data_IF_839130509293
#
_entry.id   IF_839130509293
#
_cell.length_a   1.000
_cell.length_b   1.000
_cell.length_c   1.000
_cell.angle_alpha   90.00
_cell.angle_beta   90.00
_cell.angle_gamma   90.00
#
_symmetry.space_group_name_H-M   'P 1'
#
loop_
_entity.id
_entity.type
_entity.pdbx_description
1 polymer ?
#
# COMPACT_ATOMS: atom_id res chain seq x y z
N UNK A 1 -27.48 17.40 -74.68
CA UNK A 1 -26.34 16.45 -74.76
C UNK A 1 -25.56 16.63 -73.69
N UNK A 2 -25.77 16.42 -72.39
CA UNK A 2 -24.79 17.10 -71.11
C UNK A 2 -25.03 15.65 -70.30
N UNK A 3 -25.62 14.52 -70.55
CA UNK A 3 -25.39 13.25 -69.56
C UNK A 3 -24.82 12.40 -69.37
N UNK A 4 -23.73 12.29 -70.35
CA UNK A 4 -22.64 11.38 -70.55
C UNK A 4 -21.52 11.36 -69.86
N UNK A 5 -21.29 12.55 -69.12
CA UNK A 5 -19.95 13.24 -68.46
C UNK A 5 -20.25 12.65 -66.66
N UNK A 6 -21.14 11.88 -66.28
CA UNK A 6 -21.19 12.03 -64.96
C UNK A 6 -21.53 10.62 -64.63
N UNK A 7 -21.47 10.02 -65.45
CA UNK A 7 -21.85 8.40 -65.66
C UNK A 7 -20.57 7.78 -65.38
N UNK A 8 -19.43 8.07 -66.17
CA UNK A 8 -18.04 7.61 -65.83
C UNK A 8 -17.54 7.82 -64.78
N UNK A 9 -18.02 8.94 -63.80
CA UNK A 9 -17.21 9.49 -62.53
C UNK A 9 -18.05 8.17 -61.55
N UNK A 10 -19.02 8.11 -61.38
CA UNK A 10 -19.47 7.47 -60.81
C UNK A 10 -19.36 5.99 -60.56
N UNK A 11 -18.95 5.44 -61.91
CA UNK A 11 -18.93 3.74 -61.75
C UNK A 11 -16.91 3.51 -61.51
N UNK A 12 -16.61 4.36 -61.50
CA UNK A 12 -15.04 4.88 -60.92
C UNK A 12 -15.09 5.09 -59.24
N UNK A 13 -16.07 5.88 -59.29
CA UNK A 13 -16.29 5.95 -57.35
C UNK A 13 -16.23 4.77 -56.67
N UNK A 14 -17.70 4.22 -56.98
CA UNK A 14 -18.04 3.04 -56.77
C UNK A 14 -16.97 1.39 -57.12
N UNK A 15 -16.27 1.41 -58.06
CA UNK A 15 -15.07 0.35 -58.18
C UNK A 15 -14.50 0.59 -57.21
N UNK A 16 -13.72 2.00 -56.72
CA UNK A 16 -12.69 2.66 -55.59
C UNK A 16 -13.01 2.06 -54.76
N UNK A 17 -14.69 2.46 -54.00
CA UNK A 17 -14.98 2.11 -52.61
C UNK A 17 -15.08 0.43 -52.48
N UNK A 18 -15.52 -0.44 -53.29
CA UNK A 18 -15.64 -1.70 -53.01
C UNK A 18 -14.04 -2.47 -53.13
N UNK A 19 -13.08 -1.76 -53.80
CA UNK A 19 -11.55 -2.36 -53.65
C UNK A 19 -10.94 -1.94 -52.42
N UNK A 20 -11.47 -1.12 -51.81
CA UNK A 20 -11.20 -1.48 -49.96
C UNK A 20 -11.73 -1.75 -49.31
N UNK A 21 -12.76 -2.31 -49.17
CA UNK A 21 -13.13 -3.48 -48.12
C UNK A 21 -13.07 -5.07 -48.46
N UNK A 22 -11.75 -5.03 -49.65
CA UNK A 22 -11.31 -6.56 -49.91
C UNK A 22 -10.16 -7.02 -49.39
N UNK A 23 -9.43 -5.96 -48.87
CA UNK A 23 -8.18 -6.06 -47.87
C UNK A 23 -8.31 -6.27 -46.58
N UNK A 24 -9.51 -6.77 -46.06
CA UNK A 24 -9.50 -7.61 -44.49
C UNK A 24 -10.43 -8.64 -44.32
N UNK A 25 -10.04 -9.39 -45.18
CA UNK A 25 -10.92 -10.93 -44.95
C UNK A 25 -9.78 -11.82 -45.39
N UNK A 26 -8.91 -12.31 -44.61
CA UNK A 26 -7.88 -12.97 -44.92
C UNK A 26 -6.98 -13.17 -43.89
N UNK A 27 -6.86 -13.34 -42.40
CA UNK A 27 -5.96 -13.64 -41.52
C UNK A 27 -7.04 -14.32 -40.56
N UNK A 28 -6.26 -15.56 -40.22
CA UNK A 28 -6.93 -16.07 -38.71
C UNK A 28 -6.30 -15.50 -37.86
N UNK A 29 -6.38 -14.14 -37.71
CA UNK A 29 -5.68 -13.71 -36.45
C UNK A 29 -6.59 -14.44 -35.12
N UNK A 30 -5.70 -15.34 -34.92
CA UNK A 30 -6.03 -15.78 -33.57
C UNK A 30 -6.32 -14.79 -32.61
N UNK A 31 -7.30 -14.58 -32.07
CA UNK A 31 -7.50 -13.18 -31.27
C UNK A 31 -6.98 -13.92 -29.94
N UNK A 32 -5.78 -13.51 -29.60
CA UNK A 32 -4.74 -13.60 -28.41
C UNK A 32 -5.74 -13.22 -27.65
N UNK A 33 -6.38 -14.07 -26.90
CA UNK A 33 -7.64 -13.78 -25.55
C UNK A 33 -6.90 -13.09 -24.64
N UNK A 34 -6.38 -11.94 -24.14
CA UNK A 34 -5.57 -10.93 -23.41
C UNK A 34 -6.11 -11.44 -22.13
N UNK A 35 -5.23 -11.83 -21.24
CA UNK A 35 -5.56 -12.13 -19.69
C UNK A 35 -5.44 -10.64 -18.74
N UNK A 36 -5.81 -10.37 -18.17
CA UNK A 36 -5.88 -9.26 -17.18
C UNK A 36 -5.39 -9.91 -15.79
N UNK A 37 -4.53 -9.39 -15.17
CA UNK A 37 -4.06 -9.90 -13.93
C UNK A 37 -4.06 -8.18 -12.70
N UNK A 38 -5.10 -8.35 -12.31
CA UNK A 38 -5.68 -7.12 -11.15
C UNK A 38 -4.79 -7.07 -9.80
N UNK A 39 -4.11 -6.55 -9.50
CA UNK A 39 -3.52 -6.21 -8.51
C UNK A 39 -3.88 -4.77 -7.64
N UNK A 40 -4.18 -5.07 -6.02
CA UNK A 40 -4.69 -3.91 -5.36
C UNK A 40 -4.13 -3.89 -4.01
N UNK A 41 -3.79 -3.12 -3.37
CA UNK A 41 -3.58 -2.91 -1.98
C UNK A 41 -2.87 -1.78 -1.71
N UNK A 42 -1.63 -2.34 -0.82
CA UNK A 42 -0.94 -0.87 0.35
C UNK A 42 0.22 -0.15 -0.91
N UNK A 43 -0.29 1.16 -0.71
CA UNK A 43 0.57 2.53 -1.43
C UNK A 43 1.99 2.12 -0.84
N UNK A 44 2.52 1.72 0.28
CA UNK A 44 4.21 1.21 -0.18
C UNK A 44 4.74 -0.25 -0.69
N UNK A 45 3.62 -1.18 -1.18
CA UNK A 45 3.93 -2.27 -2.27
C UNK A 45 4.07 -1.18 -3.24
N UNK A 46 2.54 -1.08 -3.64
CA UNK A 46 2.37 -0.01 -4.94
C UNK A 46 3.58 0.23 -6.23
N UNK A 47 4.48 0.94 -5.74
CA UNK A 47 5.76 1.15 -6.57
C UNK A 47 6.33 0.00 -7.05
N UNK A 48 6.50 -0.89 -6.25
CA UNK A 48 6.95 -2.20 -6.62
C UNK A 48 6.39 -3.36 -7.41
N UNK A 49 5.48 -3.46 -7.17
CA UNK A 49 4.12 -4.03 -7.65
C UNK A 49 3.86 -3.65 -9.19
N UNK A 50 4.10 -2.24 -9.19
CA UNK A 50 3.60 -1.20 -10.52
C UNK A 50 4.95 -1.92 -11.80
N UNK A 51 6.21 -1.43 -10.59
CA UNK A 51 7.10 -2.11 -11.54
C UNK A 51 7.32 -3.31 -12.27
N UNK A 52 6.81 -4.36 -11.41
CA UNK A 52 6.60 -5.97 -11.59
C UNK A 52 5.43 -6.27 -12.54
N UNK A 53 4.38 -5.39 -12.43
CA UNK A 53 3.86 -5.78 -13.22
C UNK A 53 3.56 -5.30 -14.84
N UNK A 54 4.81 -4.15 -15.02
CA UNK A 54 5.29 -3.93 -16.22
C UNK A 54 6.32 -4.45 -16.92
N UNK A 55 6.86 -5.33 -15.99
CA UNK A 55 7.96 -5.83 -16.60
C UNK A 55 7.41 -7.53 -16.90
N UNK A 56 6.07 -8.09 -15.99
CA UNK A 56 5.92 -9.09 -16.50
C UNK A 56 4.86 -9.20 -17.68
N UNK A 57 4.06 -7.74 -17.90
CA UNK A 57 3.35 -7.37 -18.71
C UNK A 57 4.35 -7.80 -20.75
N UNK A 58 5.37 -7.12 -20.39
CA UNK A 58 6.31 -6.48 -21.30
C UNK A 58 7.15 -8.33 -21.94
N UNK A 59 7.17 -9.18 -20.89
CA UNK A 59 7.69 -10.42 -21.02
C UNK A 59 6.79 -11.02 -21.81
N UNK A 60 5.67 -10.91 -21.29
CA UNK A 60 4.60 -11.87 -21.67
C UNK A 60 3.33 -10.94 -22.42
N UNK A 61 3.48 -11.52 -23.16
CA UNK A 61 2.43 -10.42 -24.25
C UNK A 61 0.88 -10.36 -24.26
N UNK A 62 0.42 -12.21 -23.70
CA UNK A 62 -0.67 -12.12 -23.20
C UNK A 62 -0.74 -12.07 -21.90
N UNK A 63 -0.79 -11.07 -21.43
CA UNK A 63 -1.08 -10.65 -20.08
C UNK A 63 -1.06 -8.95 -19.74
N UNK A 64 -2.19 -8.22 -19.01
CA UNK A 64 -1.74 -7.13 -18.99
C UNK A 64 -2.20 -7.35 -17.30
N UNK A 65 -0.91 -6.74 -17.03
CA UNK A 65 -1.05 -6.89 -15.09
C UNK A 65 -1.64 -4.96 -15.05
N UNK A 66 -2.77 -5.13 -14.35
CA UNK A 66 -3.09 -3.52 -13.65
C UNK A 66 -2.62 -3.58 -12.03
N UNK A 67 -2.38 -2.48 -11.43
CA UNK A 67 -1.63 -2.04 -10.14
C UNK A 67 -2.87 -1.20 -9.51
N UNK A 68 -3.76 -0.75 -8.44
CA UNK A 68 -4.37 0.31 -7.85
C UNK A 68 -3.75 0.10 -6.35
N UNK A 69 -3.70 1.43 -5.39
CA UNK A 69 -3.74 1.78 -4.51
C UNK A 69 -4.77 1.60 -3.72
N UNK A 70 -4.62 1.85 -2.43
CA UNK A 70 -5.89 1.69 -1.40
C UNK A 70 -5.71 1.55 -0.13
N UNK A 71 -4.61 1.01 0.14
CA UNK A 71 -3.95 0.47 1.58
C UNK A 71 -4.05 -1.24 1.55
N UNK A 72 -3.45 -1.52 2.53
CA UNK A 72 -3.01 -2.65 2.91
C UNK A 72 -4.83 -3.45 3.19
N UNK A 73 -5.64 -2.47 3.59
CA UNK A 73 -6.75 -2.55 3.98
C UNK A 73 -7.48 -3.40 2.88
N UNK A 74 -7.34 -2.31 1.68
CA UNK A 74 -8.11 -2.46 0.48
C UNK A 74 -7.66 -3.89 0.00
N UNK A 75 -6.26 -4.21 -0.11
CA UNK A 75 -5.76 -5.44 -1.05
C UNK A 75 -6.70 -6.60 -0.13
N UNK A 76 -6.70 -6.80 1.20
CA UNK A 76 -7.02 -7.69 1.95
C UNK A 76 -8.40 -7.95 1.70
N UNK A 77 -9.26 -6.96 2.03
CA UNK A 77 -11.25 -6.48 1.26
C UNK A 77 -11.13 -7.53 -0.31
N UNK A 78 -10.38 -6.75 -1.18
CA UNK A 78 -10.46 -7.20 -2.25
C UNK A 78 -9.90 -8.41 -2.99
N UNK A 79 -8.65 -8.96 -2.03
CA UNK A 79 -8.44 -10.29 -2.57
C UNK A 79 -9.29 -11.37 -1.92
N UNK A 80 -10.21 -10.92 -0.71
CA UNK A 80 -11.18 -11.78 -0.09
C UNK A 80 -12.46 -11.61 -0.09
N UNK A 81 -12.84 -10.71 -1.83
CA UNK A 81 -13.93 -10.42 -2.45
C UNK A 81 -14.26 -11.51 -3.50
N UNK A 82 -15.51 -12.03 -3.34
CA UNK A 82 -16.51 -12.83 -4.61
C UNK A 82 -17.10 -11.78 -5.35
N UNK A 83 -17.02 -10.78 -5.48
CA UNK A 83 -17.71 -9.67 -6.34
C UNK A 83 -16.80 -9.46 -7.74
N UNK A 84 -17.46 -8.04 -8.41
CA UNK A 84 -16.81 -7.94 -9.51
C UNK A 84 -15.77 -7.33 -9.37
N UNK A 85 -15.47 -6.58 -8.13
CA UNK A 85 -14.27 -5.91 -7.81
C UNK A 85 -13.29 -6.44 -7.15
N UNK A 86 -13.08 -8.05 -7.02
CA UNK A 86 -12.23 -8.83 -7.01
C UNK A 86 -10.82 -8.49 -7.39
N UNK A 87 -9.80 -8.43 -6.95
CA UNK A 87 -8.48 -8.98 -7.57
C UNK A 87 -7.68 -10.21 -7.47
N UNK A 88 -6.78 -10.51 -7.62
CA UNK A 88 -6.13 -11.48 -8.36
C UNK A 88 -4.77 -12.19 -7.19
N UNK A 89 -4.28 -10.55 -7.10
CA UNK A 89 -3.39 -10.42 -5.88
C UNK A 89 -3.41 -9.17 -4.93
N UNK A 90 -4.03 -9.45 -4.00
CA UNK A 90 -4.23 -8.06 -2.73
C UNK A 90 -2.17 -8.00 -2.06
N UNK A 91 -1.93 -6.95 -2.20
CA UNK A 91 -1.18 -6.63 -1.58
C UNK A 91 -1.12 -6.04 -0.34
N UNK A 92 -0.10 -6.08 1.03
CA UNK A 92 -0.15 -5.46 1.73
C UNK A 92 1.18 -5.20 2.37
N UNK A 93 1.45 -4.29 3.22
CA UNK A 93 2.55 -4.07 4.18
C UNK A 93 2.59 -3.97 5.63
N UNK A 94 1.78 -5.25 5.93
CA UNK A 94 1.11 -5.51 7.16
C UNK A 94 0.75 -6.67 7.82
N UNK A 95 0.70 -7.53 8.22
CA UNK A 95 0.46 -9.42 8.82
C UNK A 95 -1.19 -8.56 8.64
N UNK A 96 -1.82 -9.93 8.60
CA UNK A 96 -3.40 -9.73 8.96
C UNK A 96 -4.04 -9.35 10.16
N UNK A 97 -4.99 -8.67 10.08
CA UNK A 97 -5.69 -8.89 11.26
C UNK A 97 -6.66 -10.15 11.17
N UNK A 98 -7.00 -10.27 12.39
CA UNK A 98 -7.93 -11.48 12.90
C UNK A 98 -9.12 -11.19 12.44
N UNK A 99 -9.76 -10.20 12.08
CA UNK A 99 -10.86 -10.14 11.49
C UNK A 99 -11.31 -9.66 10.05
N UNK A 100 -9.67 -10.13 9.16
CA UNK A 100 -9.60 -10.32 7.93
C UNK A 100 -9.72 -11.51 7.38
N UNK A 101 -9.11 -12.52 8.40
CA UNK A 101 -8.46 -13.77 7.53
C UNK A 101 -8.08 -14.61 9.14
N UNK A 102 -7.78 -16.00 8.35
CA UNK A 102 -7.56 -16.84 9.74
C UNK A 102 -6.31 -17.61 9.18
N UNK A 103 -5.23 -17.88 9.41
CA UNK A 103 -3.97 -18.34 9.28
C UNK A 103 -4.13 -20.00 9.49
N UNK A 104 -4.17 -20.76 8.53
CA UNK A 104 -4.25 -22.62 8.33
C UNK A 104 -3.23 -23.16 9.13
N UNK A 105 -3.47 -24.60 9.08
CA UNK A 105 -2.05 -25.03 9.90
C UNK A 105 -0.77 -24.88 9.41
N UNK A 106 -0.86 -24.81 7.87
CA UNK A 106 0.27 -24.30 6.99
C UNK A 106 1.45 -23.36 7.49
N UNK A 107 0.77 -22.53 7.76
CA UNK A 107 1.40 -21.31 8.35
C UNK A 107 1.35 -19.96 7.14
N UNK A 108 0.86 -20.27 5.96
CA UNK A 108 0.93 -19.63 4.61
C UNK A 108 -0.58 -19.26 3.81
N UNK A 109 -1.51 -20.13 4.04
CA UNK A 109 -2.83 -20.28 3.61
C UNK A 109 -3.93 -19.38 4.38
N UNK A 110 -4.70 -19.03 4.46
CA UNK A 110 -5.25 -17.98 4.73
C UNK A 110 -6.98 -18.17 4.21
N UNK A 111 -7.88 -18.51 5.31
CA UNK A 111 -9.33 -18.34 5.20
C UNK A 111 -9.68 -16.69 5.64
N UNK A 112 -10.52 -16.62 4.23
CA UNK A 112 -10.99 -14.98 4.88
C UNK A 112 -12.01 -14.76 5.42
N UNK A 113 -12.34 -14.03 6.51
CA UNK A 113 -13.45 -13.89 7.65
C UNK A 113 -14.63 -14.07 7.20
N UNK A 114 -14.85 -12.90 6.55
CA UNK A 114 -16.00 -12.77 5.64
C UNK A 114 -16.51 -13.61 4.49
N UNK A 115 -15.59 -14.80 3.89
CA UNK A 115 -16.27 -15.13 2.70
C UNK A 115 -15.58 -16.63 2.61
N UNK A 116 -16.23 -17.28 1.73
CA UNK A 116 -15.18 -19.04 1.53
C UNK A 116 -14.26 -18.76 0.52
N UNK A 117 -13.58 -17.65 0.49
CA UNK A 117 -12.33 -17.07 -0.56
C UNK A 117 -11.30 -18.13 0.66
N UNK A 118 -10.52 -18.48 0.37
CA UNK A 118 -9.17 -18.86 0.59
C UNK A 118 -7.64 -18.98 0.27
N UNK A 119 -7.07 -17.63 0.40
CA UNK A 119 -6.00 -17.46 -0.62
C UNK A 119 -4.48 -17.42 -0.04
N UNK A 120 -3.46 -17.88 -0.85
CA UNK A 120 -2.00 -17.98 -0.12
C UNK A 120 -1.09 -16.78 -0.24
N UNK A 121 -0.26 -16.24 1.20
CA UNK A 121 0.47 -15.45 1.92
C UNK A 121 1.82 -16.06 1.11
N UNK A 122 2.16 -14.68 0.26
CA UNK A 122 3.82 -14.84 0.22
C UNK A 122 4.82 -13.76 0.57
N UNK A 123 5.53 -13.37 1.11
CA UNK A 123 6.17 -12.49 1.43
C UNK A 123 7.28 -12.46 0.31
N UNK A 124 7.32 -11.26 0.08
CA UNK A 124 8.28 -10.52 -1.57
C UNK A 124 9.40 -10.09 -0.90
N UNK A 125 9.39 -8.91 0.10
CA UNK A 125 10.02 -8.11 0.50
C UNK A 125 10.00 -8.07 2.04
N UNK A 126 10.65 -7.37 3.23
CA UNK A 126 11.00 -6.68 4.12
C UNK A 126 11.31 -5.31 3.67
N UNK A 127 10.32 -4.18 4.44
CA UNK A 127 10.61 -3.36 4.41
C UNK A 127 10.72 -2.39 5.90
N UNK A 128 11.37 -1.57 5.68
CA UNK A 128 12.07 -0.90 6.79
C UNK A 128 11.12 0.73 7.45
N UNK A 129 10.90 0.70 8.81
CA UNK A 129 10.72 1.84 8.99
C UNK A 129 11.50 2.33 10.12
N UNK A 130 12.02 4.04 9.58
CA UNK A 130 12.81 4.95 9.97
C UNK A 130 12.02 6.27 10.55
N UNK A 131 12.64 6.31 12.06
CA UNK A 131 12.15 7.72 12.64
C UNK A 131 12.80 8.54 12.24
N UNK A 132 12.95 9.71 11.38
CA UNK A 132 13.61 10.54 11.68
C UNK A 132 13.67 12.01 11.44
N UNK A 133 14.43 13.12 12.57
CA UNK A 133 14.35 14.28 13.28
C UNK A 133 15.04 15.50 12.89
N UNK A 134 14.93 16.48 13.08
CA UNK A 134 15.66 17.45 12.13
C UNK A 134 17.05 17.91 13.23
N UNK A 135 17.87 17.60 12.49
CA UNK A 135 19.45 18.33 12.82
C UNK A 135 19.58 19.20 13.54
N UNK A 136 19.96 19.08 15.10
CA UNK A 136 20.23 20.10 15.59
C UNK A 136 19.36 20.77 15.99
N UNK A 137 17.87 19.74 16.25
CA UNK A 137 16.36 20.58 16.92
C UNK A 137 16.54 19.74 18.12
N UNK A 138 15.64 20.34 18.79
CA UNK A 138 15.10 19.55 20.29
C UNK A 138 15.26 18.08 20.46
N UNK A 139 14.42 17.56 19.03
CA UNK A 139 14.41 15.79 19.01
C UNK A 139 15.62 15.80 19.01
N UNK A 140 16.71 16.00 18.09
CA UNK A 140 17.94 15.56 17.60
C UNK A 140 19.04 15.85 19.04
N UNK A 141 18.57 16.74 19.29
CA UNK A 141 19.69 17.29 20.64
C UNK A 141 19.24 16.12 21.92
N UNK A 142 17.97 16.10 22.36
CA UNK A 142 17.63 15.17 23.16
C UNK A 142 17.89 13.65 23.05
N UNK A 143 17.37 12.91 22.01
CA UNK A 143 17.28 12.04 21.56
C UNK A 143 19.05 11.41 21.58
N UNK A 144 19.97 12.38 20.54
CA UNK A 144 21.58 12.43 21.04
C UNK A 144 22.23 12.14 22.33
N UNK A 145 21.59 13.06 23.18
CA UNK A 145 22.07 13.05 24.89
C UNK A 145 21.85 11.99 25.28
N UNK A 146 20.49 11.03 25.01
CA UNK A 146 19.84 9.79 25.68
C UNK A 146 20.32 8.71 25.28
N UNK A 147 21.43 8.49 23.87
CA UNK A 147 22.09 7.90 22.90
C UNK A 147 21.13 7.10 22.06
N UNK A 148 19.56 7.58 21.88
CA UNK A 148 18.44 6.85 21.12
C UNK A 148 17.27 6.72 22.00
N UNK A 149 16.45 6.28 20.90
CA UNK A 149 15.03 5.95 21.96
C UNK A 149 14.65 4.56 22.41
N UNK A 150 14.56 3.98 23.26
CA UNK A 150 13.86 2.63 23.52
C UNK A 150 12.83 2.69 22.85
N UNK A 151 11.89 1.23 22.82
CA UNK A 151 10.48 1.01 22.20
C UNK A 151 9.72 1.71 22.95
N UNK A 152 9.78 1.52 24.59
CA UNK A 152 8.94 2.24 25.16
C UNK A 152 8.73 3.16 24.89
N UNK A 153 9.79 4.34 24.92
CA UNK A 153 9.84 5.99 24.95
C UNK A 153 9.34 5.93 23.25
N UNK A 154 9.05 5.20 22.42
CA UNK A 154 8.80 5.20 21.12
C UNK A 154 6.99 4.96 21.20
N UNK A 155 6.78 4.25 22.00
CA UNK A 155 5.08 3.66 22.19
C UNK A 155 4.48 4.97 22.87
N UNK A 156 5.12 5.39 23.69
CA UNK A 156 5.04 6.81 24.66
C UNK A 156 4.61 7.73 23.79
N UNK A 157 5.43 8.60 23.05
CA UNK A 157 5.75 9.43 22.09
C UNK A 157 4.67 9.43 20.92
N UNK A 158 4.28 8.26 20.41
CA UNK A 158 3.30 8.17 19.48
C UNK A 158 1.93 7.24 19.65
N UNK A 159 1.83 6.99 21.00
CA UNK A 159 0.48 7.02 21.25
C UNK A 159 -0.08 8.12 22.23
N UNK A 160 -1.53 7.41 22.51
CA UNK A 160 -2.29 8.44 23.81
C UNK A 160 -2.20 7.68 24.95
N UNK A 161 -1.60 6.63 24.87
CA UNK A 161 -1.73 5.66 26.51
C UNK A 161 -0.75 6.10 27.65
N UNK A 162 -1.44 5.87 28.83
CA UNK A 162 -0.70 6.21 29.35
C UNK A 162 0.42 5.66 29.92
N UNK A 163 1.18 6.12 31.26
CA UNK A 163 2.58 4.82 31.16
C UNK A 163 1.88 3.42 32.14
N UNK A 164 0.96 3.74 32.52
CA UNK A 164 0.32 2.61 33.29
C UNK A 164 -0.25 1.42 32.21
N UNK A 165 -1.12 2.15 31.28
CA UNK A 165 -1.19 1.30 29.68
C UNK A 165 -0.20 0.18 29.21
N UNK A 166 0.93 0.94 29.03
CA UNK A 166 1.74 0.96 28.11
C UNK A 166 2.72 -0.04 28.90
N UNK A 167 2.60 0.09 30.54
CA UNK A 167 3.32 -1.12 31.41
C UNK A 167 2.38 -2.55 30.95
N UNK A 168 0.82 -2.34 31.36
CA UNK A 168 0.07 -3.34 31.13
C UNK A 168 -0.68 -4.31 30.14
N UNK A 169 -0.01 -3.32 28.59
CA UNK A 169 -0.38 -3.84 27.80
C UNK A 169 0.19 -5.42 27.56
N UNK A 170 -0.81 -6.28 26.87
CA UNK A 170 -0.55 -7.23 26.72
C UNK A 170 0.61 -7.80 25.64
N UNK A 171 0.60 -6.89 24.15
CA UNK A 171 1.97 -7.09 23.36
C UNK A 171 3.24 -6.20 23.52
N UNK A 172 3.67 -6.33 25.27
CA UNK A 172 4.74 -6.24 25.29
C UNK A 172 5.01 -5.10 26.55
N UNK A 173 4.89 -5.61 27.97
CA UNK A 173 5.02 -5.01 29.21
C UNK A 173 6.54 -4.87 29.16
N UNK A 174 6.08 -3.30 28.25
CA UNK A 174 7.90 -2.17 28.59
C UNK A 174 7.69 -1.56 30.02
N UNK A 175 8.88 -1.92 30.41
CA UNK A 175 8.99 -0.89 31.65
C UNK A 175 9.36 0.61 31.44
N UNK A 176 7.85 1.44 31.88
CA UNK A 176 8.36 3.25 31.22
C UNK A 176 8.94 3.45 32.56
N UNK A 177 10.07 2.98 33.08
CA UNK A 177 11.16 3.84 33.75
C UNK A 177 12.36 4.86 33.18
N UNK A 178 12.16 4.47 31.80
CA UNK A 178 12.62 5.90 31.47
C UNK A 178 11.82 6.88 30.79
N UNK A 179 10.57 7.18 31.32
CA UNK A 179 9.74 8.46 31.14
C UNK A 179 9.76 8.99 32.67
N UNK A 180 9.82 10.35 32.85
CA UNK A 180 9.28 10.88 34.11
C UNK A 180 8.41 12.00 33.30
N UNK A 181 7.42 12.00 33.79
CA UNK A 181 6.44 12.85 33.05
C UNK A 181 6.73 14.02 33.87
N UNK A 182 6.42 15.42 32.97
CA UNK A 182 6.73 16.31 33.12
C UNK A 182 5.32 16.64 34.21
N UNK A 183 5.30 17.04 35.55
CA UNK A 183 4.53 17.80 36.34
C UNK A 183 3.84 19.07 36.22
N UNK A 184 3.98 19.69 35.14
CA UNK A 184 3.07 21.12 34.84
C UNK A 184 1.62 20.95 34.83
N UNK A 185 1.40 19.68 34.56
CA UNK A 185 0.04 19.37 34.24
C UNK A 185 -1.00 20.01 32.90
N UNK A 186 -0.55 20.21 32.07
CA UNK A 186 -0.88 20.75 30.57
C UNK A 186 -1.04 19.55 29.68
N UNK A 187 -1.01 18.36 29.96
CA UNK A 187 -1.54 17.04 28.96
C UNK A 187 -0.36 17.26 27.90
N UNK A 188 0.52 17.91 27.76
CA UNK A 188 1.51 18.01 26.66
C UNK A 188 2.64 16.58 27.01
N UNK A 189 2.86 16.55 25.83
CA UNK A 189 4.41 15.37 25.96
C UNK A 189 5.02 16.32 25.38
N UNK A 190 6.16 16.38 26.03
CA UNK A 190 7.58 16.97 26.00
C UNK A 190 8.52 16.61 25.46
N UNK A 191 9.79 16.67 25.25
CA UNK A 191 11.09 16.42 25.31
C UNK A 191 12.02 16.44 26.97
N UNK A 192 11.35 17.37 27.29
CA UNK A 192 12.24 17.09 28.74
C UNK A 192 11.52 15.99 29.81
N UNK A 193 9.97 16.06 29.24
CA UNK A 193 9.63 14.36 30.03
C UNK A 193 10.37 13.25 30.10
N UNK A 194 11.01 12.93 28.69
CA UNK A 194 12.57 11.87 29.08
C UNK A 194 13.27 11.72 29.24
N UNK A 195 14.14 12.68 30.02
CA UNK A 195 15.48 12.86 30.04
C UNK A 195 15.09 14.36 30.82
N UNK A 196 15.81 14.50 32.25
CA UNK A 196 15.85 15.36 32.91
C UNK A 196 17.42 15.88 32.51
N UNK A 197 17.61 16.62 31.54
CA UNK A 197 18.91 17.19 30.47
C UNK A 197 18.58 18.14 30.38
N UNK A 198 19.67 19.58 29.97
CA UNK A 198 19.51 20.65 29.25
C UNK A 198 19.51 20.54 27.64
N UNK A 199 19.90 19.21 27.40
CA UNK A 199 19.17 18.96 25.91
C UNK A 199 18.20 18.42 25.34
N UNK A 200 17.13 18.25 26.70
CA UNK A 200 16.30 17.85 26.50
C UNK A 200 14.87 18.92 26.96
N UNK A 201 14.99 19.77 25.74
CA UNK A 201 14.23 21.25 26.63
C UNK A 201 12.62 20.88 26.64
N UNK A 202 11.94 21.75 27.43
CA UNK A 202 10.42 21.77 27.48
C UNK A 202 9.86 22.09 26.38
N UNK A 203 10.03 21.37 25.44
CA UNK A 203 9.35 21.41 23.85
C UNK A 203 8.61 20.43 23.61
N UNK A 204 6.75 21.20 23.06
CA UNK A 204 6.11 19.90 23.10
C UNK A 204 6.47 19.09 21.85
N UNK A 205 6.71 18.11 21.80
CA UNK A 205 6.60 16.44 20.61
C UNK A 205 5.82 16.51 19.67
N UNK A 206 6.00 17.12 18.57
CA UNK A 206 5.15 17.51 17.41
C UNK A 206 5.43 16.11 16.48
N UNK A 207 4.62 15.25 16.17
CA UNK A 207 4.37 14.22 15.55
C UNK A 207 3.76 14.04 13.86
N UNK A 208 4.58 13.31 12.76
CA UNK A 208 4.37 13.36 11.50
C UNK A 208 4.36 12.08 11.44
N UNK A 209 3.79 11.37 11.12
CA UNK A 209 3.47 9.81 10.65
C UNK A 209 2.81 9.77 8.89
N UNK A 210 2.65 8.63 8.64
CA UNK A 210 2.10 8.08 7.71
C UNK A 210 0.23 8.40 8.32
N UNK A 211 -0.64 8.66 6.60
CA UNK A 211 -1.69 8.52 7.23
C UNK A 211 -2.66 6.96 7.48
N UNK A 212 -4.10 7.10 8.01
CA UNK A 212 -3.87 6.08 8.07
C UNK A 212 -4.76 4.87 7.24
N UNK A 213 -4.80 5.27 5.91
CA UNK A 213 -5.05 4.60 5.05
C UNK A 213 -3.52 3.54 4.50
N UNK A 214 -2.77 3.83 4.90
CA UNK A 214 -1.37 3.44 4.92
C UNK A 214 -0.91 2.35 5.76
N UNK A 215 -0.41 1.31 5.44
CA UNK A 215 -0.34 0.13 6.03
C UNK A 215 0.63 0.08 7.07
N UNK A 216 1.65 1.05 6.51
CA UNK A 216 2.50 2.07 7.95
C UNK A 216 1.82 2.83 9.26
N UNK A 217 1.33 3.04 9.19
CA UNK A 217 0.16 3.80 10.08
C UNK A 217 -0.20 2.54 11.11
N UNK A 218 -0.75 1.79 10.72
CA UNK A 218 -1.23 0.37 11.73
C UNK A 218 0.08 -0.36 12.15
#
# INVERSE_FOLDING_TARGET
MRIRKYGMAWTIVLTLMIAGIAGCIGGDDEEVEQKTINIAGSSTVFPVASAWGQAYSAANSDYTVTVAGGGSGAGASKVCSTDTDSVNIGDMSRDWKDSEATVGADGYTWSCANSDVTVTQLIVAIDGLSVVVKKGGAADNCISDMGGLSMAQLRWIYSDWSETDLETHEKGGLVMSSVTPNNDNDSKREWSDLKDSAACEDQEIKLWGADSDSGTYE
#
